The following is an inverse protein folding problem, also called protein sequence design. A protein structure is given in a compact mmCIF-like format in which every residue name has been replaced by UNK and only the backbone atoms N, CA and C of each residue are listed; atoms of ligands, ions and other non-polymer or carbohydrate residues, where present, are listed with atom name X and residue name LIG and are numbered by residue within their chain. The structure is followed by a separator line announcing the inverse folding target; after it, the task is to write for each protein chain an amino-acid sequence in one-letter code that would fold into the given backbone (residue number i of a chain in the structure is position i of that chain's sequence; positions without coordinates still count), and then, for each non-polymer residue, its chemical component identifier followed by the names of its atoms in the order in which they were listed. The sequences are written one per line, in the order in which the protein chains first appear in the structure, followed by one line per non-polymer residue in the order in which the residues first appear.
data_IF_237391917313
#
_entry.id   IF_237391917313
#
_cell.length_a   1.000
_cell.length_b   1.000
_cell.length_c   1.000
_cell.angle_alpha   90.00
_cell.angle_beta   90.00
_cell.angle_gamma   90.00
#
_symmetry.space_group_name_H-M   'P 1'
#
loop_
_entity.id
_entity.type
_entity.pdbx_description
1 polymer ?
#
# COMPACT_ATOMS: atom_id res chain seq x y z
N UNK A 1 -19.20 36.16 -21.47
CA UNK A 1 -18.62 35.36 -22.97
C UNK A 1 -19.32 33.92 -22.34
N UNK A 2 -19.26 32.68 -23.39
CA UNK A 2 -20.06 32.06 -23.08
C UNK A 2 -18.97 30.45 -23.04
N UNK A 3 -19.15 29.39 -22.27
CA UNK A 3 -17.91 28.67 -22.54
C UNK A 3 -18.79 27.21 -22.06
N UNK A 4 -17.96 26.11 -22.30
CA UNK A 4 -18.22 24.79 -22.21
C UNK A 4 -18.20 24.72 -20.95
N UNK A 5 -18.90 23.60 -20.41
CA UNK A 5 -19.14 23.15 -18.69
C UNK A 5 -19.56 21.84 -19.06
N UNK A 6 -18.49 20.53 -18.68
CA UNK A 6 -18.69 19.28 -18.57
C UNK A 6 -19.06 18.92 -17.21
N UNK A 7 -19.75 17.81 -16.66
CA UNK A 7 -19.89 17.09 -15.81
C UNK A 7 -19.72 15.84 -16.13
N UNK A 8 -19.32 14.68 -15.10
CA UNK A 8 -19.67 13.64 -15.36
C UNK A 8 -20.61 12.45 -14.21
N UNK A 9 -21.47 11.74 -14.85
CA UNK A 9 -22.39 11.24 -13.72
C UNK A 9 -21.83 8.98 -13.97
N UNK A 10 -21.53 8.70 -12.80
CA UNK A 10 -21.31 7.13 -13.09
C UNK A 10 -22.77 6.62 -12.68
N UNK A 11 -22.51 5.52 -13.09
CA UNK A 11 -23.81 4.89 -12.70
C UNK A 11 -23.51 3.27 -11.42
N UNK A 12 -24.31 4.07 -10.48
CA UNK A 12 -25.00 3.66 -9.22
C UNK A 12 -25.54 2.30 -9.70
N UNK A 13 -24.72 0.76 -9.80
CA UNK A 13 -25.34 -0.49 -10.05
C UNK A 13 -25.51 -1.24 -8.31
N UNK A 14 -25.44 -0.20 -7.46
CA UNK A 14 -25.71 -0.77 -5.93
C UNK A 14 -26.99 -0.51 -5.54
N UNK A 15 -28.25 0.47 -6.29
CA UNK A 15 -29.39 0.68 -6.37
C UNK A 15 -29.66 -0.42 -7.42
N UNK A 16 -31.33 -0.87 -6.75
CA UNK A 16 -31.96 -1.61 -7.66
C UNK A 16 -32.52 -1.69 -9.05
N UNK A 17 -32.64 -0.14 -9.28
CA UNK A 17 -33.04 0.55 -11.05
C UNK A 17 -31.62 1.15 -11.39
N UNK A 18 -30.28 1.37 -10.99
CA UNK A 18 -29.27 1.85 -11.73
C UNK A 18 -29.62 3.52 -11.80
N UNK A 19 -28.43 4.24 -10.21
CA UNK A 19 -28.86 5.31 -10.31
C UNK A 19 -27.80 6.14 -10.85
N UNK A 20 -28.02 7.01 -11.58
CA UNK A 20 -26.79 8.36 -11.83
C UNK A 20 -26.65 8.67 -11.31
N UNK A 21 -25.69 9.05 -10.77
CA UNK A 21 -24.93 10.38 -9.97
C UNK A 21 -23.66 11.15 -10.01
N UNK A 22 -23.86 12.47 -9.98
CA UNK A 22 -22.78 13.01 -9.63
C UNK A 22 -21.17 12.95 -9.71
N UNK A 23 -20.48 12.33 -10.51
CA UNK A 23 -18.96 11.55 -10.43
C UNK A 23 -17.74 12.70 -10.93
N UNK A 24 -18.26 14.18 -11.05
CA UNK A 24 -16.96 14.89 -12.00
C UNK A 24 -16.10 15.12 -11.19
N UNK A 25 -15.97 15.50 -9.79
CA UNK A 25 -14.96 15.09 -9.01
C UNK A 25 -13.92 14.39 -8.79
N UNK A 26 -14.20 12.83 -9.45
CA UNK A 26 -13.51 11.98 -9.52
C UNK A 26 -12.40 12.23 -10.71
N UNK A 27 -12.71 12.91 -11.71
CA UNK A 27 -11.78 13.25 -12.50
C UNK A 27 -11.04 14.07 -12.70
N UNK A 28 -9.61 13.90 -12.99
CA UNK A 28 -8.86 15.33 -13.40
C UNK A 28 -8.98 16.09 -14.86
N UNK A 29 -9.69 17.20 -15.47
CA UNK A 29 -9.96 17.66 -16.44
C UNK A 29 -8.72 18.46 -16.71
N UNK A 30 -7.96 18.43 -18.70
CA UNK A 30 -7.44 19.31 -18.93
C UNK A 30 -7.99 19.51 -20.51
N UNK A 31 -7.83 20.80 -20.66
CA UNK A 31 -7.95 21.29 -21.79
C UNK A 31 -6.89 21.95 -22.63
N UNK A 32 -7.01 21.09 -24.42
CA UNK A 32 -5.60 22.03 -24.96
C UNK A 32 -6.56 22.23 -26.30
N UNK A 33 -6.63 23.92 -26.54
CA UNK A 33 -6.82 24.43 -27.48
C UNK A 33 -5.83 24.29 -28.70
N UNK A 34 -6.55 24.11 -30.38
CA UNK A 34 -6.19 23.99 -31.34
C UNK A 34 -6.26 25.11 -32.04
N UNK A 35 -4.88 26.30 -32.00
CA UNK A 35 -4.72 26.97 -32.47
C UNK A 35 -5.18 27.54 -33.65
N UNK A 36 -5.57 26.11 -34.81
CA UNK A 36 -5.75 26.28 -36.15
C UNK A 36 -7.17 25.94 -36.59
N UNK A 37 -8.25 25.19 -35.65
CA UNK A 37 -9.83 25.08 -36.12
C UNK A 37 -10.64 25.43 -34.93
N UNK A 38 -10.38 26.49 -33.99
CA UNK A 38 -11.29 26.54 -33.20
C UNK A 38 -12.34 25.81 -32.15
N UNK A 39 -10.97 24.46 -32.19
CA UNK A 39 -11.13 23.30 -31.41
C UNK A 39 -10.61 23.38 -30.17
N UNK A 40 -11.51 22.54 -29.04
CA UNK A 40 -10.65 22.41 -27.86
C UNK A 40 -10.42 20.62 -27.84
N UNK A 41 -9.62 19.87 -27.35
CA UNK A 41 -9.17 18.95 -27.30
C UNK A 41 -9.46 18.70 -25.53
N UNK A 42 -10.75 18.24 -24.82
CA UNK A 42 -10.88 17.81 -23.77
C UNK A 42 -10.24 16.08 -23.55
N UNK A 43 -9.21 16.31 -22.66
CA UNK A 43 -9.02 14.88 -22.22
C UNK A 43 -9.28 15.06 -20.60
N UNK A 44 -9.20 13.63 -20.26
CA UNK A 44 -9.87 13.42 -18.53
C UNK A 44 -9.11 12.17 -18.31
N UNK A 45 -8.72 12.38 -16.47
CA UNK A 45 -8.25 11.11 -16.40
C UNK A 45 -8.37 11.02 -15.00
N UNK A 46 -9.20 9.76 -14.76
CA UNK A 46 -9.70 9.48 -13.28
C UNK A 46 -8.49 9.52 -12.27
N UNK A 47 -8.89 10.19 -11.28
CA UNK A 47 -7.64 10.74 -9.76
C UNK A 47 -7.68 8.98 -9.31
N UNK A 48 -8.59 8.19 -9.09
CA UNK A 48 -8.27 7.10 -7.83
C UNK A 48 -8.94 5.95 -9.15
N UNK A 49 -8.62 5.00 -9.60
CA UNK A 49 -9.10 3.73 -10.26
C UNK A 49 -9.17 2.63 -9.21
N UNK A 50 -10.17 2.73 -8.49
CA UNK A 50 -10.42 1.86 -7.43
C UNK A 50 -11.62 0.92 -8.05
N UNK A 51 -12.30 1.57 -9.28
CA UNK A 51 -13.52 0.62 -9.51
C UNK A 51 -14.00 1.01 -11.05
N UNK A 52 -14.20 -0.02 -11.40
CA UNK A 52 -15.09 0.01 -12.98
C UNK A 52 -15.77 0.30 -13.06
N UNK A 53 -17.02 1.46 -13.85
CA UNK A 53 -17.84 1.85 -13.98
C UNK A 53 -18.11 2.21 -15.19
N UNK A 54 -19.58 2.13 -15.45
CA UNK A 54 -20.18 2.86 -16.75
C UNK A 54 -20.50 4.54 -16.31
N UNK A 55 -19.79 5.27 -17.15
CA UNK A 55 -20.34 7.33 -16.82
C UNK A 55 -20.88 7.44 -17.82
N UNK A 56 -21.62 8.40 -17.66
CA UNK A 56 -21.83 9.74 -19.09
C UNK A 56 -20.74 11.04 -18.49
N UNK A 57 -20.38 11.30 -19.75
CA UNK A 57 -19.83 12.72 -20.11
C UNK A 57 -21.14 13.39 -20.66
N UNK A 58 -21.34 14.49 -19.59
CA UNK A 58 -22.48 15.79 -19.92
C UNK A 58 -21.97 16.68 -20.51
N UNK A 59 -21.70 17.45 -21.45
CA UNK A 59 -21.12 18.66 -22.09
C UNK A 59 -22.55 19.64 -21.94
N UNK A 60 -22.36 20.62 -21.54
CA UNK A 60 -23.01 21.73 -21.70
C UNK A 60 -22.63 22.82 -22.41
N UNK A 61 -23.05 24.03 -22.86
CA UNK A 61 -23.28 25.27 -23.27
C UNK A 61 -23.86 26.52 -22.42
N UNK A 62 -22.77 27.07 -21.71
CA UNK A 62 -23.32 28.26 -20.48
C UNK A 62 -23.11 29.43 -21.00
N UNK A 63 -24.08 30.28 -22.04
CA UNK A 63 -24.15 31.39 -22.92
C UNK A 63 -24.49 32.61 -21.26
N UNK A 64 -23.89 33.52 -21.47
CA UNK A 64 -23.96 34.51 -20.97
C UNK A 64 -24.48 35.92 -21.72
N UNK A 65 -25.97 35.78 -21.30
CA UNK A 65 -26.89 36.85 -21.39
C UNK A 65 -26.35 38.06 -21.40
N UNK A 66 -26.39 39.31 -22.38
CA UNK A 66 -26.35 40.50 -21.57
C UNK A 66 -27.13 41.18 -21.27
N UNK A 67 -26.96 41.34 -19.69
CA UNK A 67 -28.08 41.96 -19.00
C UNK A 67 -28.02 41.54 -17.82
N UNK A 68 -28.88 41.77 -16.46
CA UNK A 68 -29.43 41.20 -15.43
C UNK A 68 -30.28 39.63 -15.58
N UNK A 69 -30.49 39.28 -16.64
CA UNK A 69 -30.58 37.84 -16.92
C UNK A 69 -29.89 37.13 -16.32
N UNK A 70 -29.90 36.34 -15.47
CA UNK A 70 -28.98 34.81 -15.30
C UNK A 70 -28.51 34.19 -16.28
N UNK A 71 -27.37 33.06 -15.90
CA UNK A 71 -26.68 32.61 -16.74
C UNK A 71 -27.69 31.67 -17.94
N UNK A 72 -27.83 31.43 -18.69
CA UNK A 72 -28.33 30.06 -19.77
C UNK A 72 -27.42 29.04 -19.35
N UNK A 73 -28.07 27.96 -19.38
CA UNK A 73 -27.07 26.35 -19.58
C UNK A 73 -28.12 25.41 -20.52
N UNK A 74 -27.56 25.10 -21.15
CA UNK A 74 -28.20 23.97 -22.44
C UNK A 74 -26.93 22.48 -22.82
N UNK A 75 -27.98 21.83 -22.80
CA UNK A 75 -26.65 21.09 -23.10
C UNK A 75 -26.60 20.72 -24.25
N UNK A 76 -25.55 19.91 -24.89
CA UNK A 76 -25.17 19.98 -26.28
C UNK A 76 -25.85 18.88 -26.63
N UNK A 77 -26.23 18.91 -28.39
CA UNK A 77 -26.78 17.67 -28.68
C UNK A 77 -25.90 16.76 -29.49
N UNK A 78 -26.38 15.94 -29.06
CA UNK A 78 -25.44 14.10 -28.40
C UNK A 78 -25.22 13.85 -27.30
N UNK A 79 -24.99 15.03 -26.38
CA UNK A 79 -24.79 14.53 -25.13
C UNK A 79 -25.51 13.75 -24.25
N UNK A 80 -25.97 13.08 -23.28
CA UNK A 80 -24.61 12.48 -22.82
C UNK A 80 -23.87 11.12 -23.88
N UNK A 81 -22.34 11.51 -23.63
CA UNK A 81 -21.60 10.84 -24.13
C UNK A 81 -20.87 8.87 -23.34
N UNK A 82 -21.34 8.04 -23.94
CA UNK A 82 -21.28 6.79 -22.15
C UNK A 82 -20.05 6.35 -22.90
N UNK A 83 -19.24 6.16 -21.34
CA UNK A 83 -17.80 5.56 -21.92
C UNK A 83 -17.57 4.60 -20.35
N UNK A 84 -16.55 3.98 -20.32
CA UNK A 84 -16.12 3.52 -19.02
C UNK A 84 -14.59 3.52 -18.21
N UNK A 85 -15.16 4.16 -17.52
CA UNK A 85 -13.94 4.50 -16.40
C UNK A 85 -13.17 3.34 -15.99
N UNK A 86 -11.87 3.81 -15.66
CA UNK A 86 -11.11 2.62 -14.65
C UNK A 86 -10.61 1.60 -15.91
N UNK A 87 -9.93 0.68 -15.40
CA UNK A 87 -8.86 -0.47 -16.45
C UNK A 87 -9.09 -1.75 -15.99
N UNK A 88 -8.97 -2.50 -16.50
CA UNK A 88 -9.37 -4.13 -15.56
C UNK A 88 -7.83 -4.14 -15.53
N UNK A 89 -7.33 -4.66 -13.81
CA UNK A 89 -6.54 -5.38 -13.44
C UNK A 89 -5.48 -6.80 -13.97
N UNK A 90 -4.73 -6.79 -14.78
CA UNK A 90 -3.82 -7.92 -15.59
C UNK A 90 -2.90 -8.26 -14.47
N UNK A 91 -2.26 -9.60 -13.84
CA UNK A 91 -1.63 -10.20 -13.73
C UNK A 91 -0.92 -9.52 -12.80
N UNK A 92 -1.15 -9.27 -11.24
CA UNK A 92 -0.88 -8.30 -10.75
C UNK A 92 0.88 -8.91 -9.62
N UNK A 93 1.30 -8.15 -9.81
CA UNK A 93 2.87 -8.54 -9.13
C UNK A 93 2.27 -8.39 -7.12
N UNK A 94 2.55 -9.49 -6.34
CA UNK A 94 2.24 -9.51 -5.11
C UNK A 94 2.81 -10.00 -4.07
N UNK A 95 2.83 -9.22 -3.24
CA UNK A 95 3.41 -10.31 -1.75
C UNK A 95 2.04 -10.27 -0.62
N UNK A 96 2.27 -11.32 -0.21
CA UNK A 96 1.66 -11.85 1.31
C UNK A 96 2.39 -11.04 2.38
N UNK A 97 1.88 -9.53 2.45
CA UNK A 97 1.86 -9.05 3.99
C UNK A 97 1.75 -9.82 5.23
N UNK A 98 1.02 -10.95 5.22
CA UNK A 98 0.36 -11.66 6.53
C UNK A 98 -0.64 -11.17 7.18
N UNK A 99 -1.22 -11.92 8.30
CA UNK A 99 -2.35 -11.12 8.87
C UNK A 99 -2.26 -10.82 10.78
N UNK A 100 -2.94 -10.11 11.20
CA UNK A 100 -3.27 -9.05 11.97
C UNK A 100 -2.66 -10.23 13.26
N UNK A 101 -2.51 -11.31 13.18
CA UNK A 101 -2.20 -12.65 14.32
C UNK A 101 -0.94 -13.17 14.27
N UNK A 102 -0.14 -13.47 14.98
CA UNK A 102 1.14 -13.93 14.87
C UNK A 102 1.24 -15.41 14.41
N UNK A 103 0.21 -16.01 14.61
CA UNK A 103 -0.27 -17.67 14.30
C UNK A 103 -1.58 -17.71 14.38
N UNK A 104 -1.71 -18.38 13.04
CA UNK A 104 -3.55 -18.98 12.70
C UNK A 104 -3.53 -20.28 13.32
N UNK A 105 -4.38 -20.49 14.22
CA UNK A 105 -5.45 -21.08 14.89
C UNK A 105 -6.46 -22.09 14.14
N UNK A 106 -6.88 -22.71 14.12
CA UNK A 106 -8.09 -23.57 13.25
C UNK A 106 -8.84 -23.09 13.95
N UNK A 107 -10.25 -22.88 12.71
CA UNK A 107 -11.20 -21.88 13.32
C UNK A 107 -11.42 -20.56 13.80
N UNK A 108 -9.95 -19.95 13.38
CA UNK A 108 -10.02 -18.72 14.11
C UNK A 108 -9.93 -17.68 12.27
N UNK A 109 -10.42 -16.40 12.88
CA UNK A 109 -10.98 -15.15 12.17
C UNK A 109 -10.02 -14.41 12.39
N UNK A 110 -9.69 -14.15 11.01
CA UNK A 110 -8.11 -12.90 10.90
C UNK A 110 -8.16 -12.15 10.12
N UNK A 111 -7.54 -10.65 10.08
CA UNK A 111 -7.49 -9.85 8.88
C UNK A 111 -6.13 -9.61 8.22
N UNK A 112 -6.18 -10.58 7.14
CA UNK A 112 -4.93 -10.91 6.14
C UNK A 112 -4.87 -9.66 5.30
N UNK A 113 -3.66 -8.96 4.51
CA UNK A 113 -3.17 -8.28 3.49
C UNK A 113 -2.54 -8.36 2.47
N UNK A 114 -2.69 -8.33 1.55
CA UNK A 114 -1.78 -8.99 -0.12
C UNK A 114 -0.88 -7.38 -0.22
N UNK A 115 -0.18 -6.69 -0.85
CA UNK A 115 0.26 -6.05 -1.55
C UNK A 115 0.70 -6.02 -2.61
N UNK A 116 -0.10 -5.04 -3.08
CA UNK A 116 0.22 -5.14 -4.71
C UNK A 116 1.06 -4.24 -5.61
N UNK A 117 1.88 -4.49 -5.66
CA UNK A 117 3.57 -3.99 -6.59
C UNK A 117 2.63 -3.29 -8.24
N UNK A 118 3.29 -2.43 -8.74
CA UNK A 118 3.23 -1.75 -9.82
C UNK A 118 1.95 -1.26 -10.11
N UNK A 119 1.28 -0.66 -9.08
CA UNK A 119 0.46 0.40 -9.53
C UNK A 119 -0.80 -0.33 -9.83
N UNK A 120 -1.07 -1.44 -9.52
CA UNK A 120 -2.31 -2.08 -10.10
C UNK A 120 -3.80 -2.18 -9.33
N UNK A 121 -4.22 -1.32 -10.49
CA UNK A 121 -5.81 -0.44 -10.11
C UNK A 121 -6.90 -1.25 -9.81
N UNK A 122 -7.38 -1.07 -8.88
CA UNK A 122 -8.61 -2.32 -7.95
C UNK A 122 -9.47 -2.11 -7.43
N UNK A 123 -10.67 -2.75 -8.65
CA UNK A 123 -12.09 -2.92 -8.85
C UNK A 123 -11.69 -4.44 -8.14
N UNK A 124 -12.46 -4.59 -6.87
CA UNK A 124 -11.86 -5.91 -6.00
C UNK A 124 -13.38 -7.43 -6.51
N UNK A 125 -13.85 -6.34 -7.29
CA UNK A 125 -15.13 -7.72 -7.96
C UNK A 125 -13.65 -8.97 -9.15
N UNK A 126 -12.74 -8.02 -9.63
CA UNK A 126 -11.71 -9.15 -10.29
C UNK A 126 -10.81 -9.60 -9.43
N UNK A 127 -10.78 -9.73 -8.16
CA UNK A 127 -10.15 -10.19 -7.09
C UNK A 127 -10.83 -11.29 -6.67
N UNK A 128 -10.52 -12.62 -6.98
CA UNK A 128 -10.67 -14.07 -6.43
C UNK A 128 -9.89 -14.47 -5.56
N UNK A 129 -9.93 -15.12 -4.18
CA UNK A 129 -8.96 -16.06 -3.56
C UNK A 129 -9.48 -17.33 -3.20
N UNK A 130 -8.88 -18.30 -3.36
CA UNK A 130 -8.70 -19.77 -3.37
C UNK A 130 -7.87 -19.96 -2.03
N UNK A 131 -8.35 -21.19 -1.19
CA UNK A 131 -7.44 -21.78 -0.71
C UNK A 131 -7.25 -23.55 -0.49
N UNK A 132 -6.32 -23.90 -0.56
CA UNK A 132 -5.96 -25.51 -0.79
C UNK A 132 -6.89 -26.40 0.55
N UNK A 133 -7.27 -25.48 1.89
CA UNK A 133 -7.61 -26.49 2.51
C UNK A 133 -9.07 -25.84 2.44
N UNK A 134 -9.46 -24.92 1.82
CA UNK A 134 -11.09 -24.71 1.72
C UNK A 134 -11.37 -23.73 3.20
N UNK A 135 -10.09 -22.65 3.48
CA UNK A 135 -10.21 -21.45 4.58
C UNK A 135 -11.57 -20.56 3.40
N UNK A 136 -12.42 -19.69 4.15
CA UNK A 136 -13.51 -18.88 3.79
C UNK A 136 -12.87 -17.70 4.02
N UNK A 137 -13.19 -16.52 2.54
CA UNK A 137 -12.81 -15.07 2.53
C UNK A 137 -13.55 -14.41 2.90
N UNK A 138 -13.70 -13.83 3.49
CA UNK A 138 -15.01 -12.37 3.59
C UNK A 138 -14.16 -10.89 3.77
N UNK A 139 -15.12 -10.24 3.15
CA UNK A 139 -14.88 -8.61 3.42
C UNK A 139 -13.68 -8.71 2.17
N UNK A 140 -13.35 -9.08 1.15
CA UNK A 140 -12.20 -8.69 0.47
C UNK A 140 -12.73 -7.26 0.21
N UNK A 141 -11.23 -6.17 0.13
CA UNK A 141 -11.78 -4.95 -0.56
C UNK A 141 -10.43 -4.39 -0.53
N UNK A 142 -10.41 -3.47 -1.55
CA UNK A 142 -9.11 -2.68 -2.09
C UNK A 142 -8.96 -1.68 -1.44
N UNK A 143 -7.67 -1.24 -0.91
CA UNK A 143 -7.46 0.19 -0.48
C UNK A 143 -6.23 0.67 -1.13
N UNK A 144 -6.26 1.48 -1.87
CA UNK A 144 -4.92 2.40 -2.72
C UNK A 144 -4.25 2.88 -2.38
N UNK A 145 -4.67 3.22 -0.54
CA UNK A 145 -3.52 3.54 0.14
C UNK A 145 -3.77 3.28 1.69
N UNK A 146 -2.51 1.22 1.58
CA UNK A 146 -2.72 0.72 2.59
C UNK A 146 -2.24 1.48 4.28
N UNK A 147 -2.49 0.79 5.24
CA UNK A 147 -2.95 1.23 6.43
C UNK A 147 -0.80 2.11 7.36
N UNK A 148 -0.28 1.09 6.83
CA UNK A 148 1.19 0.74 6.98
C UNK A 148 1.61 1.75 6.03
N UNK A 149 2.33 1.30 5.17
CA UNK A 149 3.28 1.35 4.16
C UNK A 149 2.74 2.58 2.64
N UNK A 150 1.80 3.01 3.13
CA UNK A 150 0.87 3.86 1.67
C UNK A 150 0.79 3.02 0.96
N UNK A 151 1.48 1.39 0.43
CA UNK A 151 1.12 0.99 -0.82
C UNK A 151 -0.16 0.65 -1.17
N UNK A 152 -0.69 0.30 -2.38
CA UNK A 152 -1.67 -0.38 -2.61
C UNK A 152 -2.02 -2.03 -1.85
N UNK A 153 -3.14 -2.23 -1.40
CA UNK A 153 -3.19 -3.65 -0.80
C UNK A 153 -4.74 -4.19 -1.33
N UNK A 154 -5.16 -5.77 -1.17
CA UNK A 154 -6.03 -6.28 -1.00
C UNK A 154 -6.44 -6.68 0.87
N UNK A 155 -7.13 -6.20 1.30
CA UNK A 155 -7.61 -6.33 2.48
C UNK A 155 -8.72 -7.98 2.80
N UNK A 156 -8.36 -8.85 3.12
CA UNK A 156 -9.63 -9.77 3.70
C UNK A 156 -9.99 -10.31 4.84
N UNK A 157 -10.32 -10.81 5.24
CA UNK A 157 -10.96 -11.60 6.22
C UNK A 157 -10.74 -13.37 5.99
N UNK A 158 -9.47 -13.76 6.58
CA UNK A 158 -9.31 -15.06 6.11
C UNK A 158 -10.14 -15.80 7.54
N UNK A 159 -11.22 -17.01 7.23
CA UNK A 159 -11.42 -17.83 8.38
C UNK A 159 -11.20 -19.37 7.64
N UNK A 160 -10.04 -19.33 9.08
CA UNK A 160 -9.14 -20.69 9.09
C UNK A 160 -10.12 -21.92 9.23
N UNK A 161 -9.80 -23.16 8.27
CA UNK A 161 -10.39 -24.41 8.29
C UNK A 161 -10.84 -25.14 9.95
N UNK A 162 -11.48 -25.76 9.78
CA UNK A 162 -11.23 -26.61 11.33
C UNK A 162 -10.78 -27.96 11.21
N UNK A 163 -9.23 -28.18 12.02
CA UNK A 163 -8.42 -28.72 11.48
C UNK A 163 -7.92 -29.51 12.77
N UNK A 164 -7.32 -30.54 13.00
CA UNK A 164 -7.23 -31.62 14.12
C UNK A 164 -5.41 -31.51 13.98
N UNK A 165 -4.64 -31.32 13.25
CA UNK A 165 -3.62 -31.28 13.00
C UNK A 165 -2.76 -29.80 12.63
N UNK A 166 -1.72 -29.46 12.54
CA UNK A 166 -0.72 -28.38 11.95
C UNK A 166 -1.06 -28.71 10.54
N UNK A 167 -1.37 -27.97 9.51
CA UNK A 167 -1.59 -28.09 8.46
C UNK A 167 -0.86 -26.94 7.63
N UNK A 168 -0.63 -27.19 6.35
CA UNK A 168 -0.50 -25.76 5.38
C UNK A 168 -0.71 -25.75 4.45
N UNK A 169 -1.56 -24.15 3.85
CA UNK A 169 -2.76 -23.94 3.30
C UNK A 169 -2.02 -22.59 2.35
N UNK A 170 -2.54 -22.74 0.76
CA UNK A 170 -1.60 -22.36 -0.19
C UNK A 170 -3.14 -21.69 -0.46
N UNK A 171 -2.89 -20.28 -0.30
CA UNK A 171 -3.33 -19.26 -1.04
C UNK A 171 -2.95 -18.36 -2.04
N UNK A 172 -4.33 -18.70 -3.25
CA UNK A 172 -3.82 -18.13 -4.57
C UNK A 172 -4.58 -17.29 -4.45
N UNK A 173 -4.26 -16.12 -5.18
CA UNK A 173 -4.84 -14.46 -5.56
C UNK A 173 -4.89 -14.63 -7.29
N UNK A 174 -6.23 -14.63 -7.67
CA UNK A 174 -6.51 -14.83 -9.41
C UNK A 174 -7.19 -13.34 -9.28
N UNK A 175 -6.44 -12.49 -10.70
CA UNK A 175 -6.79 -11.22 -10.83
C UNK A 175 -6.83 -11.12 -12.32
N UNK A 176 -8.35 -10.86 -12.42
CA UNK A 176 -8.66 -10.59 -13.82
C UNK A 176 -8.98 -12.49 -14.65
N UNK A 177 -8.78 -13.26 -14.06
CA UNK A 177 -8.97 -14.30 -14.55
C UNK A 177 -7.65 -15.22 -14.52
N UNK A 178 -6.73 -14.21 -14.08
CA UNK A 178 -5.22 -14.71 -14.18
C UNK A 178 -4.47 -15.04 -12.60
N UNK A 179 -4.16 -16.31 -12.52
CA UNK A 179 -3.15 -15.81 -11.17
C UNK A 179 -2.39 -15.37 -10.97
N UNK A 180 -2.30 -14.24 -10.38
CA UNK A 180 -1.17 -13.43 -9.64
C UNK A 180 0.49 -13.62 -9.79
N UNK A 181 1.25 -12.97 -10.18
CA UNK A 181 2.50 -13.19 -9.83
C UNK A 181 3.04 -13.52 -8.28
N UNK A 182 3.77 -14.69 -8.62
CA UNK A 182 4.12 -15.05 -6.73
C UNK A 182 3.05 -14.74 -6.00
N UNK A 183 2.07 -15.23 -6.44
CA UNK A 183 0.79 -16.51 -5.92
C UNK A 183 1.01 -17.48 -6.40
N UNK A 184 0.68 -19.10 -5.66
CA UNK A 184 0.03 -18.72 -4.05
C UNK A 184 0.85 -18.04 -2.99
N UNK A 185 0.49 -18.12 -2.12
CA UNK A 185 0.94 -17.68 -0.61
C UNK A 185 1.03 -19.12 0.36
N UNK A 186 2.40 -19.03 0.99
CA UNK A 186 2.13 -20.27 2.32
C UNK A 186 1.93 -19.79 3.11
N UNK A 187 0.73 -20.37 4.21
CA UNK A 187 0.41 -20.05 5.34
C UNK A 187 0.10 -21.35 6.48
N UNK A 188 0.96 -20.90 7.91
CA UNK A 188 0.37 -22.28 8.43
C UNK A 188 -0.68 -22.29 9.19
N UNK A 189 -1.83 -22.79 9.35
CA UNK A 189 -2.54 -23.45 10.14
C UNK A 189 -2.40 -24.37 11.50
N UNK A 190 -2.46 -23.54 12.47
CA UNK A 190 -2.33 -24.54 13.82
C UNK A 190 -3.49 -25.43 14.15
N UNK A 191 -3.53 -26.58 15.15
CA UNK A 191 -4.49 -26.85 16.08
C UNK A 191 -4.97 -26.09 16.90
N UNK A 192 -6.49 -26.28 17.24
CA UNK A 192 -6.90 -25.03 18.46
C UNK A 192 -6.51 -25.77 19.37
N UNK A 193 -5.84 -25.23 20.30
CA UNK A 193 -5.19 -26.10 21.52
C UNK A 193 -6.19 -25.55 22.68
N UNK A 194 -7.18 -27.14 23.45
CA UNK A 194 -7.80 -26.90 24.11
C UNK A 194 -7.54 -26.66 25.19
N UNK A 195 -8.18 -25.33 26.19
CA UNK A 195 -7.40 -24.88 27.34
C UNK A 195 -7.85 -26.14 28.77
N UNK A 196 -8.18 -26.92 28.15
CA UNK A 196 -8.71 -28.31 29.32
C UNK A 196 -7.86 -29.51 29.85
N UNK A 197 -6.54 -29.00 29.78
CA UNK A 197 -5.63 -30.22 30.00
C UNK A 197 -5.14 -29.46 31.25
N UNK A 198 -5.51 -29.76 32.55
CA UNK A 198 -4.59 -29.28 33.91
C UNK A 198 -3.95 -30.93 33.86
N UNK A 199 -2.66 -31.00 33.02
CA UNK A 199 -1.83 -32.40 33.27
C UNK A 199 -0.50 -31.96 33.02
N UNK A 200 0.31 -31.91 33.43
CA UNK A 200 1.85 -31.68 33.49
C UNK A 200 2.32 -32.56 32.20
N UNK A 201 2.59 -31.80 31.02
CA UNK A 201 3.51 -31.81 30.07
C UNK A 201 4.06 -30.34 29.84
N UNK A 202 5.26 -30.94 30.30
CA UNK A 202 6.75 -29.73 30.42
C UNK A 202 6.80 -29.96 28.68
N UNK A 203 7.40 -28.75 28.66
CA UNK A 203 7.49 -27.68 27.37
C UNK A 203 7.64 -28.22 26.02
N UNK A 204 6.77 -28.90 25.42
CA UNK A 204 7.15 -28.87 24.02
C UNK A 204 7.18 -27.15 23.02
N UNK A 205 7.98 -26.33 23.91
CA UNK A 205 8.63 -25.08 22.91
C UNK A 205 9.04 -25.55 22.22
N UNK A 206 8.66 -25.31 20.66
CA UNK A 206 9.70 -25.64 19.73
C UNK A 206 10.85 -24.83 19.80
N UNK A 207 11.63 -25.68 19.88
CA UNK A 207 12.60 -24.87 19.79
C UNK A 207 13.33 -24.78 18.63
N UNK A 208 14.11 -23.67 18.40
CA UNK A 208 14.63 -23.52 17.11
C UNK A 208 16.52 -24.13 17.52
N UNK A 209 16.34 -25.25 17.06
CA UNK A 209 17.65 -25.97 17.51
C UNK A 209 18.33 -25.86 16.40
N UNK A 210 18.91 -25.00 16.31
CA UNK A 210 20.30 -25.38 14.83
C UNK A 210 21.24 -26.53 15.10
N UNK A 211 21.24 -27.50 14.17
CA UNK A 211 22.23 -28.33 14.51
C UNK A 211 23.58 -27.93 13.76
N UNK A 212 24.59 -27.90 14.18
CA UNK A 212 25.98 -27.86 13.45
C UNK A 212 26.74 -28.70 13.60
N UNK A 213 26.96 -29.81 13.27
CA UNK A 213 27.79 -31.22 13.42
C UNK A 213 29.39 -30.52 13.24
N UNK A 214 30.41 -30.99 13.64
CA UNK A 214 31.81 -30.30 13.16
C UNK A 214 32.53 -31.85 13.91
N UNK A 215 33.26 -32.51 13.05
CA UNK A 215 33.36 -33.61 13.01
C UNK A 215 35.32 -33.20 12.41
N UNK A 216 36.56 -33.68 13.30
CA UNK A 216 37.44 -33.80 12.57
C UNK A 216 37.84 -35.28 12.53
N UNK A 217 38.03 -35.18 11.27
CA UNK A 217 38.77 -36.91 10.55
C UNK A 217 40.12 -36.84 10.67
N UNK A 218 41.07 -37.48 11.56
CA UNK A 218 42.00 -37.95 11.55
C UNK A 218 42.31 -39.60 11.13
N UNK A 219 43.08 -39.99 10.13
CA UNK A 219 43.36 -41.30 9.59
C UNK A 219 42.28 -42.81 9.94
N UNK A 220 40.71 -41.90 9.78
CA UNK A 220 39.96 -43.36 8.92
C UNK A 220 39.12 -43.91 9.85
N UNK A 221 39.40 -43.45 11.73
CA UNK A 221 38.88 -43.74 12.78
C UNK A 221 37.60 -43.03 13.47
N UNK A 222 36.16 -42.76 13.28
CA UNK A 222 35.46 -42.15 13.85
C UNK A 222 35.31 -42.21 15.58
N UNK A 223 36.28 -41.33 16.60
CA UNK A 223 36.38 -41.74 17.87
C UNK A 223 35.25 -41.04 18.65
N UNK A 224 34.26 -41.22 18.93
CA UNK A 224 33.10 -40.36 20.42
C UNK A 224 33.71 -40.10 21.51
N UNK A 225 33.36 -38.73 22.00
CA UNK A 225 31.72 -38.50 22.14
C UNK A 225 31.93 -37.24 22.32
N UNK A 226 30.61 -37.19 22.16
CA UNK A 226 30.08 -35.32 22.02
C UNK A 226 30.28 -34.66 23.42
N UNK A 227 29.53 -33.13 23.07
CA UNK A 227 29.33 -32.15 24.36
C UNK A 227 28.31 -31.81 24.07
N UNK A 228 27.22 -30.93 24.92
CA UNK A 228 26.11 -30.13 24.78
C UNK A 228 26.47 -28.48 25.17
N UNK A 229 26.27 -27.81 24.76
CA UNK A 229 26.84 -26.27 25.36
C UNK A 229 24.95 -25.83 24.86
N UNK A 230 24.18 -25.67 25.37
CA UNK A 230 22.92 -24.58 25.90
C UNK A 230 22.96 -23.57 25.74
N UNK A 231 23.35 -22.80 24.69
CA UNK A 231 24.31 -21.36 24.58
C UNK A 231 22.86 -20.36 24.75
N UNK A 232 22.51 -19.60 25.90
CA UNK A 232 21.81 -19.13 25.97
C UNK A 232 21.73 -17.52 25.50
N UNK A 233 21.81 -17.44 23.96
CA UNK A 233 22.59 -16.29 23.10
C UNK A 233 21.56 -15.31 22.57
N UNK A 234 20.35 -15.14 22.49
CA UNK A 234 19.53 -14.42 21.85
C UNK A 234 19.36 -13.25 22.32
N UNK A 235 19.21 -12.90 23.78
CA UNK A 235 19.18 -11.70 24.76
C UNK A 235 20.11 -10.99 24.93
N UNK A 236 21.77 -11.45 24.49
CA UNK A 236 22.88 -10.79 24.05
C UNK A 236 23.17 -10.06 22.84
N UNK A 237 22.21 -10.72 21.78
CA UNK A 237 22.95 -10.42 20.61
C UNK A 237 21.54 -8.86 20.37
N UNK A 238 20.48 -8.92 21.27
CA UNK A 238 19.40 -7.57 20.49
C UNK A 238 20.10 -6.88 22.03
N UNK A 239 20.76 -7.13 23.33
CA UNK A 239 21.31 -6.46 24.12
C UNK A 239 22.75 -5.51 23.19
N UNK A 240 23.58 -6.65 22.55
CA UNK A 240 24.44 -5.78 21.74
C UNK A 240 24.38 -4.84 20.92
N UNK A 241 23.19 -5.14 19.87
CA UNK A 241 22.60 -4.13 19.10
C UNK A 241 22.18 -2.86 19.56
N UNK A 242 21.49 -2.95 20.89
CA UNK A 242 20.91 -1.78 21.43
C UNK A 242 22.16 -0.98 21.67
N UNK A 243 23.01 -2.24 22.74
CA UNK A 243 24.48 -1.19 23.09
C UNK A 243 25.14 -0.24 22.18
N UNK A 244 25.06 -1.23 21.56
CA UNK A 244 25.90 -0.27 19.62
C UNK A 244 25.28 0.45 19.17
N UNK A 245 23.89 0.66 19.40
CA UNK A 245 23.07 1.78 18.87
C UNK A 245 23.28 2.85 20.20
N UNK A 246 23.38 2.63 21.02
CA UNK A 246 23.29 4.03 22.24
C UNK A 246 24.85 4.52 21.97
N UNK A 247 25.72 3.40 21.75
CA UNK A 247 27.45 3.53 21.42
C UNK A 247 27.55 5.00 20.35
N UNK A 248 26.72 4.63 19.30
CA UNK A 248 26.57 5.22 18.29
C UNK A 248 25.78 6.82 18.58
N UNK A 249 24.41 6.55 19.04
CA UNK A 249 24.04 7.95 19.27
C UNK A 249 25.09 8.62 20.31
N UNK A 250 25.93 8.04 21.56
CA UNK A 250 26.72 8.64 22.29
C UNK A 250 28.36 9.74 21.56
N UNK A 251 28.39 8.78 20.34
CA UNK A 251 29.32 8.84 19.53
C UNK A 251 29.01 10.27 18.55
N UNK A 252 27.53 10.57 18.39
CA UNK A 252 27.22 11.30 17.70
C UNK A 252 27.33 12.49 18.71
N UNK A 253 26.60 12.24 19.94
CA UNK A 253 26.34 13.48 20.83
C UNK A 253 28.20 14.43 21.62
N UNK A 254 28.85 13.51 21.16
CA UNK A 254 30.64 13.30 21.71
C UNK A 254 31.49 13.97 20.51
N UNK A 255 30.88 13.56 19.23
CA UNK A 255 31.53 14.37 17.80
C UNK A 255 31.05 15.69 18.23
N UNK A 256 29.52 16.18 17.93
CA UNK A 256 28.84 17.58 18.30
C UNK A 256 29.74 18.18 19.24
N UNK A 257 29.48 17.59 20.30
CA UNK A 257 30.53 18.27 21.31
C UNK A 257 32.02 18.70 21.35
N UNK A 258 32.64 17.83 20.18
CA UNK A 258 33.91 18.00 20.04
C UNK A 258 34.75 18.59 19.33
N UNK A 259 33.86 18.85 18.17
CA UNK A 259 33.91 19.73 16.88
C UNK A 259 33.99 21.34 17.44
N UNK A 260 33.14 21.92 18.62
CA UNK A 260 33.28 23.39 18.54
C UNK A 260 34.42 23.93 19.36
N UNK A 261 35.40 23.72 18.91
CA UNK A 261 36.60 24.65 19.29
C UNK A 261 37.62 24.08 18.75
N UNK A 262 37.66 24.93 16.88
CA UNK A 262 39.04 25.86 16.28
C UNK A 262 38.47 26.42 15.27
N UNK A 263 38.01 28.16 15.33
CA UNK A 263 38.19 28.94 14.17
C UNK A 263 38.37 28.77 12.57
N UNK A 264 37.27 28.94 12.21
CA UNK A 264 37.64 29.05 10.60
C UNK A 264 36.37 30.05 10.06
N UNK A 265 36.60 31.53 10.61
CA UNK A 265 35.85 32.34 9.92
C UNK A 265 35.41 32.59 8.39
N UNK A 266 34.46 32.03 7.55
CA UNK A 266 34.20 32.57 6.01
C UNK A 266 32.84 32.96 6.25
N UNK A 267 32.59 34.24 6.09
CA UNK A 267 31.33 35.35 6.35
C UNK A 267 31.27 35.62 4.82
N UNK A 268 29.67 34.78 4.06
CA UNK A 268 29.38 35.79 2.80
C UNK A 268 28.42 36.76 3.70
N UNK A 269 29.25 37.70 3.52
CA UNK A 269 28.69 39.09 3.60
C UNK A 269 27.23 39.62 1.87
N UNK A 270 25.92 39.49 2.62
CA UNK A 270 24.89 40.06 1.71
C UNK A 270 25.33 40.74 0.92
N UNK A 271 25.06 41.06 -0.02
CA UNK A 271 25.83 42.24 -1.59
C UNK A 271 24.76 43.06 -1.14
N UNK A 272 25.12 44.41 -0.40
CA UNK A 272 24.68 46.03 -0.67
C UNK A 272 24.81 46.49 -2.17
N UNK A 273 23.40 46.89 -2.26
CA UNK A 273 23.04 47.28 -3.79
C UNK A 273 24.32 48.75 -3.65
N UNK A 274 25.03 49.75 -4.41
CA UNK A 274 25.53 50.32 -4.26
C UNK A 274 24.81 51.51 -4.20
N UNK A 275 24.88 52.48 -3.26
CA UNK A 275 24.57 53.83 -3.17
C UNK A 275 25.34 54.71 -4.21
N UNK A 276 24.67 55.73 -4.66
CA UNK A 276 25.35 56.73 -5.55
C UNK A 276 25.20 57.97 -4.56
N UNK A 277 26.11 58.61 -4.03
CA UNK A 277 26.30 59.93 -2.99
C UNK A 277 25.64 60.76 -3.74
N UNK A 278 24.49 61.81 -3.18
CA UNK A 278 25.03 63.47 -3.90
C UNK A 278 24.13 63.81 -2.83
N UNK A 279 24.16 65.07 -2.09
CA UNK A 279 25.19 66.37 -1.85
C UNK A 279 24.54 67.19 -0.57
N UNK A 280 25.55 67.53 0.50
CA UNK A 280 24.92 69.34 1.03
C UNK A 280 23.72 69.00 1.67
N UNK A 281 24.10 69.85 3.03
CA UNK A 281 23.30 70.88 3.61
C UNK A 281 21.99 70.74 4.12
N UNK A 282 21.30 71.16 4.70
CA UNK A 282 21.93 71.94 6.65
C UNK A 282 20.82 71.44 7.68
N UNK A 283 20.98 71.82 8.85
CA UNK A 283 22.35 72.70 9.82
C UNK A 283 23.00 71.69 10.68
#
# INVERSE_FOLDING_TARGET
MDYFRIAFDMLDNNVERGKWVDNTKAFDVYSRALPQEDTVILSWKLKVNNFINTERLHVYIVSSTSGNGGKRVEEVRGSPFLFVSGVMPHAAYVSLRGCRVSSITSGNRTQCFIDLHNGVTGDVRYFNLSSTLGAVFENITYLPKGPIYKTPVVSFVYVAPVLKTRSEDFITLIVGGQTAFRSPFHMNVFPRRSSEKKEDSETVRGSNALVIGVGLAFFGVIIGTGSFIALRSILRLNRARQLRAMQKVQMVEVEEEAECSATGKVGIEPVPQPHHPQESESD
#
